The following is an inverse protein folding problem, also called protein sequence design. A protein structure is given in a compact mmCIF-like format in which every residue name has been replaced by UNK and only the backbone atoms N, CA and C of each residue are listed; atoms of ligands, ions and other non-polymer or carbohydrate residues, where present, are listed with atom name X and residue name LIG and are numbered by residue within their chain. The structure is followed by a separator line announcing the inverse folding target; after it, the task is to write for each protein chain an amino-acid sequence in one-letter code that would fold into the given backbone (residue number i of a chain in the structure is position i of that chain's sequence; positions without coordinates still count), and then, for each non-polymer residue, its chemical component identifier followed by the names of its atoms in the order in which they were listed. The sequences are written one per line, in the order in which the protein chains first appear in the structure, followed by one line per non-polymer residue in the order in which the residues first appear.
data_IF_925693022052
#
_entry.id   IF_925693022052
#
_cell.length_a   1.000
_cell.length_b   1.000
_cell.length_c   1.000
_cell.angle_alpha   90.00
_cell.angle_beta   90.00
_cell.angle_gamma   90.00
#
_symmetry.space_group_name_H-M   'P 1'
#
loop_
_entity.id
_entity.type
_entity.pdbx_description
1 polymer ?
#
# COMPACT_ATOMS: atom_id res chain seq x y z
N UNK A 1 -7.15 15.52 -1.12
CA UNK A 1 -6.19 14.51 -1.12
C UNK A 1 -6.91 13.20 -2.07
N UNK A 2 -6.41 12.24 -2.34
CA UNK A 2 -6.29 11.00 -3.07
C UNK A 2 -6.90 11.38 -4.57
N UNK A 3 -6.91 12.84 -5.40
CA UNK A 3 -7.21 12.93 -6.84
C UNK A 3 -5.99 12.30 -8.02
N UNK A 4 -5.23 11.91 -7.73
CA UNK A 4 -4.40 10.35 -8.13
C UNK A 4 -4.52 9.60 -7.92
N UNK A 5 -3.52 8.51 -8.97
CA UNK A 5 -3.90 7.20 -8.69
C UNK A 5 -4.24 6.57 -7.45
N UNK A 6 -4.33 6.66 -6.43
CA UNK A 6 -4.98 6.07 -5.24
C UNK A 6 -6.36 6.16 -4.95
N UNK A 7 -7.27 6.57 -5.46
CA UNK A 7 -8.30 6.38 -5.25
C UNK A 7 -9.15 5.33 -6.47
N UNK A 8 -8.20 4.86 -7.33
CA UNK A 8 -8.64 4.06 -8.15
C UNK A 8 -7.94 2.93 -8.05
N UNK A 9 -6.97 2.66 -6.77
CA UNK A 9 -6.29 1.51 -6.34
C UNK A 9 -7.54 0.68 -5.96
N UNK A 10 -7.49 -0.61 -6.53
CA UNK A 10 -8.58 -1.84 -5.99
C UNK A 10 -8.22 -2.40 -4.66
N UNK A 11 -7.26 -1.83 -3.78
CA UNK A 11 -7.21 -1.39 -2.41
C UNK A 11 -7.00 -2.72 -1.55
N UNK A 12 -6.71 -4.59 -1.83
CA UNK A 12 -6.65 -5.60 -1.68
C UNK A 12 -5.05 -4.80 -0.64
N UNK A 13 -5.46 -5.64 0.65
CA UNK A 13 -4.55 -5.71 1.22
C UNK A 13 -4.03 -6.99 1.84
N UNK A 14 -3.23 -7.80 1.75
CA UNK A 14 -2.53 -9.14 2.25
C UNK A 14 -1.00 -8.77 2.61
N UNK A 15 -0.49 -9.88 3.61
CA UNK A 15 0.23 -9.81 4.27
C UNK A 15 1.48 -10.31 3.76
N UNK A 16 1.85 -11.72 2.88
CA UNK A 16 2.02 -12.24 2.43
C UNK A 16 3.20 -11.34 0.86
N UNK A 17 4.20 -11.52 0.93
CA UNK A 17 5.66 -11.09 -0.56
C UNK A 17 6.37 -11.75 -0.54
N UNK A 18 7.07 -12.04 -1.43
CA UNK A 18 8.56 -12.94 -1.38
C UNK A 18 9.65 -12.51 -0.74
N UNK A 19 9.46 -10.92 -0.56
CA UNK A 19 10.27 -10.75 0.33
C UNK A 19 9.95 -10.27 1.73
N UNK A 20 11.02 -10.73 2.81
CA UNK A 20 10.66 -11.15 4.06
C UNK A 20 10.44 -9.58 4.49
N UNK A 21 10.93 -8.30 4.02
CA UNK A 21 11.25 -7.01 4.32
C UNK A 21 9.81 -6.44 4.12
N UNK A 22 9.61 -6.99 2.94
CA UNK A 22 8.09 -6.22 2.60
C UNK A 22 7.00 -7.15 2.71
N UNK A 23 7.14 -8.39 3.69
CA UNK A 23 5.84 -9.01 4.22
C UNK A 23 5.90 -8.22 5.48
N UNK A 24 6.81 -8.15 6.06
CA UNK A 24 7.08 -7.28 7.68
C UNK A 24 5.84 -6.12 7.60
N UNK A 25 6.51 -4.92 6.56
CA UNK A 25 5.68 -3.94 5.94
C UNK A 25 3.98 -4.17 6.01
N UNK A 26 3.85 -5.11 5.43
CA UNK A 26 2.45 -5.58 4.83
C UNK A 26 1.67 -5.75 6.07
N UNK A 27 2.24 -6.27 6.87
CA UNK A 27 1.69 -7.16 8.28
C UNK A 27 1.45 -5.77 9.01
N UNK A 28 2.56 -4.89 9.23
CA UNK A 28 2.30 -4.10 10.00
C UNK A 28 1.36 -3.01 10.08
N UNK A 29 1.04 -2.47 8.58
CA UNK A 29 0.47 -2.15 7.45
C UNK A 29 -0.67 -2.00 7.53
N UNK A 30 -1.45 -3.52 7.86
CA UNK A 30 -2.55 -4.29 8.02
C UNK A 30 -3.23 -4.07 9.40
N UNK A 31 -2.26 -4.03 10.32
CA UNK A 31 -2.73 -4.07 11.52
C UNK A 31 -2.55 -2.36 11.83
N UNK A 32 -1.93 -1.45 11.79
CA UNK A 32 -1.77 -0.32 11.48
C UNK A 32 -3.39 0.18 10.76
N UNK A 33 -4.42 -0.13 10.08
CA UNK A 33 -5.29 0.19 9.14
C UNK A 33 -6.51 -0.01 10.52
N UNK A 34 -6.34 -1.25 11.19
CA UNK A 34 -7.41 -1.43 11.84
C UNK A 34 -7.66 -0.28 13.60
N UNK A 35 -6.26 -0.26 13.18
CA UNK A 35 -5.64 0.65 14.62
C UNK A 35 -6.14 2.19 14.24
N UNK A 36 -5.95 2.46 13.19
CA UNK A 36 -5.78 4.23 12.56
C UNK A 36 -7.63 5.36 12.84
N UNK A 37 -8.36 3.85 12.57
CA UNK A 37 -9.55 4.52 12.40
C UNK A 37 -10.32 4.87 14.18
N UNK A 38 -9.93 4.09 15.05
CA UNK A 38 -9.97 4.11 16.72
C UNK A 38 -8.69 5.55 17.04
N UNK A 39 -7.23 5.72 16.65
CA UNK A 39 -6.65 6.65 16.47
C UNK A 39 -7.34 7.99 15.88
N UNK A 40 -7.87 7.83 14.63
CA UNK A 40 -8.03 9.19 14.19
C UNK A 40 -9.39 9.80 13.91
N UNK A 41 -10.36 8.93 14.53
CA UNK A 41 -11.62 9.15 14.37
C UNK A 41 -12.42 8.94 12.61
N UNK A 42 -11.21 8.66 12.16
CA UNK A 42 -11.50 8.56 10.09
C UNK A 42 -11.74 7.25 9.76
N UNK A 43 -12.76 6.83 9.23
CA UNK A 43 -12.85 5.11 8.46
C UNK A 43 -11.97 4.41 7.97
N UNK A 44 -10.67 3.86 7.80
CA UNK A 44 -10.28 2.89 6.68
C UNK A 44 -10.94 2.19 5.65
N UNK A 45 -12.19 1.92 6.11
CA UNK A 45 -12.90 0.91 5.46
C UNK A 45 -12.88 -0.13 5.41
N UNK A 46 -11.50 -0.88 6.40
CA UNK A 46 -11.02 -2.15 6.67
C UNK A 46 -12.10 -3.18 6.58
N UNK A 47 -12.05 -4.32 5.54
CA UNK A 47 -13.03 -5.11 5.32
C UNK A 47 -12.15 -6.50 5.22
N UNK A 48 -11.98 -7.18 5.94
CA UNK A 48 -11.27 -8.42 5.99
C UNK A 48 -12.27 -9.73 6.02
N UNK A 49 -12.15 -10.25 4.98
CA UNK A 49 -13.05 -11.31 4.84
C UNK A 49 -12.00 -12.68 4.65
N UNK A 50 -10.44 -12.69 4.29
CA UNK A 50 -9.79 -13.37 3.74
C UNK A 50 -9.62 -13.38 2.29
N UNK A 51 -8.51 -13.78 1.88
CA UNK A 51 -7.93 -13.80 0.56
C UNK A 51 -8.00 -15.47 0.19
N UNK A 52 -7.91 -15.80 -1.19
CA UNK A 52 -8.02 -17.05 -1.68
C UNK A 52 -6.94 -16.86 -2.86
N UNK A 53 -5.66 -17.86 -2.49
CA UNK A 53 -5.27 -18.20 -4.08
C UNK A 53 -4.81 -19.25 -4.21
N UNK A 54 -5.45 -19.13 -5.59
CA UNK A 54 -6.04 -20.61 -6.46
C UNK A 54 -4.98 -21.13 -7.59
N UNK A 55 -3.97 -22.34 -7.32
CA UNK A 55 -3.17 -22.38 -8.33
C UNK A 55 -4.07 -23.82 -9.83
N UNK A 56 -4.00 -23.50 -10.70
CA UNK A 56 -4.32 -24.07 -11.51
C UNK A 56 -3.37 -25.06 -12.50
N UNK A 57 -1.84 -24.63 -11.89
CA UNK A 57 -0.94 -25.14 -12.93
C UNK A 57 -0.16 -26.00 -11.81
N UNK A 58 1.05 -26.63 -11.61
CA UNK A 58 1.77 -27.35 -11.32
C UNK A 58 2.95 -26.32 -10.58
N UNK A 59 3.21 -25.49 -11.59
CA UNK A 59 4.20 -24.32 -10.87
C UNK A 59 3.61 -23.64 -9.92
N UNK A 60 1.77 -22.93 -10.36
CA UNK A 60 1.49 -22.18 -9.34
C UNK A 60 1.61 -22.58 -7.83
N UNK A 61 1.36 -24.46 -7.87
CA UNK A 61 0.57 -25.12 -6.79
C UNK A 61 2.44 -24.97 -5.91
N UNK A 62 3.12 -25.41 -6.75
CA UNK A 62 4.86 -25.50 -6.32
C UNK A 62 4.92 -23.84 -5.69
N UNK A 63 4.78 -22.76 -6.24
CA UNK A 63 4.66 -21.44 -5.81
C UNK A 63 4.00 -21.01 -4.57
N UNK A 64 2.79 -21.02 -4.72
CA UNK A 64 2.04 -21.47 -2.99
C UNK A 64 2.56 -22.13 -2.02
N UNK A 65 2.69 -23.25 -1.87
CA UNK A 65 3.45 -24.61 -1.13
C UNK A 65 5.06 -23.55 -0.60
N UNK A 66 5.53 -23.01 -1.19
CA UNK A 66 6.82 -22.17 -0.92
C UNK A 66 6.26 -20.87 -0.52
N UNK A 67 5.51 -20.29 -0.85
CA UNK A 67 5.13 -19.19 0.23
C UNK A 67 4.38 -19.38 1.48
N UNK A 68 3.20 -20.75 1.60
CA UNK A 68 2.90 -20.97 2.76
C UNK A 68 4.25 -21.61 4.27
N UNK A 69 5.24 -21.86 2.88
CA UNK A 69 6.59 -21.93 4.20
C UNK A 69 6.85 -20.78 4.64
N UNK A 70 7.31 -19.61 3.70
CA UNK A 70 7.91 -18.50 3.86
C UNK A 70 7.13 -17.90 5.15
N UNK A 71 5.55 -18.44 4.88
CA UNK A 71 4.37 -17.37 5.61
C UNK A 71 4.45 -17.83 7.21
N UNK A 72 4.85 -19.86 7.32
CA UNK A 72 5.22 -19.85 8.24
C UNK A 72 6.41 -19.27 9.17
N UNK A 73 7.64 -19.34 8.64
CA UNK A 73 8.50 -18.45 9.05
C UNK A 73 8.73 -17.36 9.32
N UNK A 74 7.71 -16.29 8.58
CA UNK A 74 7.01 -14.78 9.37
C UNK A 74 6.17 -14.94 10.39
N UNK A 75 5.44 -16.03 10.96
CA UNK A 75 4.68 -16.05 11.49
C UNK A 75 3.10 -15.77 10.80
N UNK A 76 2.94 -15.58 9.85
CA UNK A 76 1.92 -15.49 9.45
C UNK A 76 1.09 -16.20 8.69
N UNK A 77 -0.49 -16.21 8.91
CA UNK A 77 -1.45 -17.26 8.87
C UNK A 77 -1.51 -16.80 7.40
N UNK A 78 -1.45 -18.22 6.61
CA UNK A 78 -1.21 -18.36 5.05
C UNK A 78 -1.13 -20.22 5.48
N UNK A 79 -2.11 -21.17 5.05
CA UNK A 79 -2.42 -21.98 4.86
C UNK A 79 -3.17 -22.85 3.94
N UNK A 80 -2.79 -23.95 3.22
CA UNK A 80 -3.97 -24.61 2.77
C UNK A 80 -5.42 -25.00 2.72
N UNK A 81 -6.29 -24.98 2.07
CA UNK A 81 -7.54 -25.42 2.64
C UNK A 81 -7.98 -26.63 1.67
N UNK A 82 -9.13 -26.81 2.17
CA UNK A 82 -10.17 -28.00 1.06
C UNK A 82 -10.88 -27.48 0.30
N UNK A 83 -11.38 -27.92 -0.84
CA UNK A 83 -12.68 -27.38 -1.49
C UNK A 83 -13.82 -26.53 -1.01
N UNK A 84 -14.18 -28.23 -0.49
CA UNK A 84 -15.77 -27.51 0.84
C UNK A 84 -15.48 -26.27 1.70
N UNK A 85 -14.56 -26.00 2.09
CA UNK A 85 -14.24 -24.77 2.83
C UNK A 85 -14.27 -23.53 1.85
N UNK A 86 -13.31 -23.69 1.26
CA UNK A 86 -13.14 -22.90 -0.13
C UNK A 86 -14.69 -22.55 -1.05
N UNK A 87 -15.32 -23.26 -1.36
CA UNK A 87 -16.75 -22.85 -1.70
C UNK A 87 -17.27 -22.62 -0.60
N UNK A 88 -17.68 -22.66 0.79
CA UNK A 88 -17.76 -21.89 1.66
C UNK A 88 -17.61 -20.05 1.95
N UNK A 89 -16.71 -19.96 1.59
CA UNK A 89 -15.52 -18.66 1.54
C UNK A 89 -15.92 -17.63 0.86
N UNK A 90 -15.84 -18.73 -0.65
CA UNK A 90 -16.46 -18.01 -1.79
C UNK A 90 -17.22 -18.46 -2.82
N UNK A 91 -18.32 -18.92 -2.53
CA UNK A 91 -19.39 -19.28 -3.32
C UNK A 91 -19.59 -18.98 -4.74
N UNK A 92 -19.14 -17.97 -4.96
CA UNK A 92 -19.59 -17.22 -6.80
C UNK A 92 -17.94 -17.87 -7.24
N UNK A 93 -17.41 -18.36 -7.01
CA UNK A 93 -16.30 -19.29 -7.62
C UNK A 93 -16.28 -20.44 -8.11
N UNK A 94 -15.82 -21.07 -9.02
CA UNK A 94 -15.56 -22.37 -9.79
C UNK A 94 -14.16 -22.91 -9.51
N UNK A 95 -14.54 -24.18 -8.69
CA UNK A 95 -13.18 -24.68 -8.00
C UNK A 95 -12.59 -25.87 -9.30
N UNK A 96 -13.54 -25.92 -10.24
CA UNK A 96 -13.37 -27.03 -11.33
C UNK A 96 -11.69 -26.88 -11.75
N UNK A 97 -11.04 -27.52 -11.94
CA UNK A 97 -9.46 -27.77 -12.13
C UNK A 97 -8.55 -27.03 -11.32
N UNK A 98 -9.12 -26.80 -10.19
CA UNK A 98 -8.08 -25.83 -9.39
C UNK A 98 -6.95 -27.03 -8.33
N UNK A 99 -5.80 -27.20 -8.13
CA UNK A 99 -5.04 -28.12 -7.72
C UNK A 99 -4.79 -27.87 -6.23
N UNK A 100 -5.18 -26.44 -6.18
CA UNK A 100 -4.16 -26.07 -4.66
C UNK A 100 -5.05 -24.81 -4.39
N UNK A 101 -5.56 -24.48 -2.95
CA UNK A 101 -6.06 -23.65 -2.48
C UNK A 101 -5.49 -23.09 -1.31
N UNK A 102 -4.59 -21.86 -1.59
CA UNK A 102 -4.54 -21.09 -0.16
C UNK A 102 -5.26 -20.15 0.39
N UNK A 103 -5.32 -20.23 1.76
CA UNK A 103 -6.49 -18.92 2.89
C UNK A 103 -5.38 -18.28 3.14
N UNK A 104 -5.63 -16.96 3.12
CA UNK A 104 -4.84 -15.66 3.88
C UNK A 104 -6.09 -15.25 4.93
N UNK A 105 -6.36 -15.72 5.91
CA UNK A 105 -7.54 -15.10 6.88
C UNK A 105 -7.47 -13.47 7.02
N UNK A 106 -6.27 -13.11 7.13
CA UNK A 106 -5.85 -11.48 7.69
C UNK A 106 -6.06 -10.82 6.16
N UNK A 107 -6.20 -11.32 5.12
CA UNK A 107 -6.56 -10.60 3.92
C UNK A 107 -7.39 -9.90 3.62
N UNK A 108 -7.79 -8.86 2.97
CA UNK A 108 -9.22 -7.97 2.70
C UNK A 108 -8.69 -7.04 1.75
N UNK A 109 -9.11 -6.11 2.07
CA UNK A 109 -9.31 -4.72 1.14
C UNK A 109 -9.77 -3.48 2.14
N UNK A 110 -9.80 -2.07 1.77
CA UNK A 110 -9.61 -1.07 2.63
C UNK A 110 -10.41 0.18 1.38
N UNK A 111 -11.03 1.33 2.10
CA UNK A 111 -10.97 2.13 1.37
C UNK A 111 -9.73 2.79 0.60
N UNK A 112 -9.32 3.45 -0.11
CA UNK A 112 -8.48 4.11 -0.32
C UNK A 112 -7.90 5.63 -0.01
N UNK A 113 -8.87 5.99 -0.14
CA UNK A 113 -9.29 7.29 -0.15
C UNK A 113 -9.68 7.98 1.92
N UNK A 114 -10.36 6.63 2.18
CA UNK A 114 -10.60 6.83 3.43
C UNK A 114 -9.24 6.40 4.87
N UNK A 115 -8.21 5.64 4.69
CA UNK A 115 -6.77 5.38 4.85
C UNK A 115 -6.17 6.73 4.42
N UNK A 116 -5.98 7.40 2.93
CA UNK A 116 -5.54 8.57 2.53
C UNK A 116 -5.69 10.00 3.91
N UNK A 117 -7.17 9.81 3.64
CA UNK A 117 -7.59 10.52 4.62
C UNK A 117 -7.13 10.63 6.75
N UNK A 118 -7.49 9.35 7.09
CA UNK A 118 -7.19 9.25 8.00
C UNK A 118 -5.62 9.22 8.74
N UNK A 119 -4.57 8.91 7.56
CA UNK A 119 -3.15 9.24 8.00
C UNK A 119 -3.32 10.78 7.70
N UNK A 120 -3.77 11.72 7.06
CA UNK A 120 -3.84 13.25 6.76
C UNK A 120 -4.27 13.70 8.56
N UNK A 121 -5.48 13.03 8.92
CA UNK A 121 -6.19 13.22 10.08
C UNK A 121 -4.71 13.47 11.63
N UNK A 122 -4.70 12.16 11.31
CA UNK A 122 -3.50 11.64 12.15
C UNK A 122 -2.47 12.50 12.33
N UNK A 123 -1.74 13.01 11.41
CA UNK A 123 -0.36 13.89 10.61
C UNK A 123 -0.91 15.00 11.00
N UNK A 124 -1.89 15.76 11.28
CA UNK A 124 -2.57 17.21 12.01
C UNK A 124 -2.74 17.03 12.83
N UNK A 125 -3.30 15.71 13.67
CA UNK A 125 -3.49 16.06 15.64
C UNK A 125 -1.60 16.21 16.15
N UNK A 126 -0.91 16.10 14.91
CA UNK A 126 0.56 15.66 15.48
C UNK A 126 0.99 17.23 15.09
N UNK A 127 0.68 17.73 14.76
CA UNK A 127 0.88 19.21 13.97
C UNK A 127 1.46 19.08 12.57
N UNK A 128 1.36 18.29 12.39
CA UNK A 128 1.68 18.75 10.44
C UNK A 128 0.80 19.28 9.77
N UNK A 129 1.32 20.51 8.68
CA UNK A 129 0.54 21.08 8.06
C UNK A 129 0.28 20.53 6.28
N UNK A 130 -0.89 20.49 5.94
CA UNK A 130 -1.55 19.82 4.69
C UNK A 130 -1.56 20.90 3.74
N UNK A 131 -0.86 21.35 2.68
CA UNK A 131 -1.35 22.54 2.14
C UNK A 131 -1.65 22.12 0.98
N UNK A 132 -3.14 21.83 0.57
CA UNK A 132 -3.80 21.38 -0.99
C UNK A 132 -3.86 22.54 -1.68
N UNK A 133 -3.67 22.00 -2.89
CA UNK A 133 -3.46 23.28 -4.06
C UNK A 133 -2.65 24.26 -4.20
N UNK A 134 -1.38 24.07 -3.59
CA UNK A 134 0.01 24.47 -3.43
C UNK A 134 1.08 23.71 -4.01
N UNK A 135 1.42 23.73 -5.67
CA UNK A 135 2.36 23.04 -6.27
C UNK A 135 3.49 23.55 -6.22
N UNK A 136 4.71 22.48 -5.28
CA UNK A 136 6.17 22.87 -5.13
C UNK A 136 6.71 23.19 -6.83
N UNK A 137 7.48 24.27 -6.89
CA UNK A 137 7.74 24.77 -8.06
C UNK A 137 9.23 24.86 -8.23
N UNK A 138 9.91 24.69 -7.31
CA UNK A 138 11.39 24.57 -7.34
C UNK A 138 11.64 24.26 -5.85
N UNK A 139 12.74 22.99 -5.67
CA UNK A 139 13.71 22.92 -4.17
C UNK A 139 15.44 23.36 -4.79
N UNK A 140 15.55 24.61 -3.59
CA UNK A 140 17.19 24.68 -3.87
C UNK A 140 17.60 24.73 -2.83
N UNK A 141 18.72 23.43 -2.90
CA UNK A 141 19.05 23.54 -1.56
C UNK A 141 20.01 24.51 -1.16
N UNK A 142 20.62 25.05 0.15
CA UNK A 142 21.24 25.92 0.82
C UNK A 142 22.90 25.51 0.71
N UNK A 143 23.57 26.73 1.33
CA UNK A 143 25.19 26.24 1.44
C UNK A 143 25.31 25.64 2.58
N UNK A 144 24.25 25.34 3.74
CA UNK A 144 24.69 24.87 4.88
C UNK A 144 23.68 23.32 4.62
N UNK A 145 23.18 22.73 3.29
CA UNK A 145 22.68 21.58 3.46
C UNK A 145 21.00 21.48 3.97
N UNK A 146 20.15 22.51 4.22
CA UNK A 146 19.42 22.78 4.00
C UNK A 146 18.45 23.31 2.50
N UNK A 147 17.30 23.37 2.40
CA UNK A 147 16.39 23.60 1.52
C UNK A 147 15.55 24.84 1.51
N UNK A 148 15.39 25.87 0.43
CA UNK A 148 14.15 26.19 0.25
C UNK A 148 12.97 25.67 -0.73
N UNK A 149 11.91 25.03 -0.72
CA UNK A 149 10.85 24.73 -1.59
C UNK A 149 9.87 25.47 -1.48
N UNK A 150 10.11 26.50 -3.21
CA UNK A 150 9.04 27.19 -3.29
C UNK A 150 7.99 26.70 -4.11
N UNK A 151 6.66 27.61 -3.51
CA UNK A 151 5.43 27.53 -3.92
C UNK A 151 4.98 28.85 -4.50
N UNK A 152 3.59 28.95 -4.87
CA UNK A 152 3.39 30.60 -5.08
C UNK A 152 2.69 30.96 -3.94
N UNK A 153 2.43 29.88 -2.99
CA UNK A 153 2.03 30.74 -1.65
C UNK A 153 3.00 30.95 -0.50
N UNK A 154 4.09 30.90 -0.95
CA UNK A 154 5.17 31.62 -0.45
C UNK A 154 6.76 29.94 -0.21
N UNK A 155 7.75 30.34 0.65
CA UNK A 155 8.69 29.44 0.45
C UNK A 155 8.67 28.40 1.87
N UNK A 156 9.03 27.66 1.82
CA UNK A 156 9.38 26.90 3.14
C UNK A 156 10.63 26.38 3.41
N UNK A 157 11.28 26.95 4.44
CA UNK A 157 12.84 26.42 4.66
C UNK A 157 12.75 25.13 5.32
N UNK A 158 13.43 24.22 5.34
CA UNK A 158 13.82 22.94 5.78
C UNK A 158 14.59 22.19 5.78
N UNK A 159 15.12 21.51 6.93
CA UNK A 159 16.32 20.67 6.65
C UNK A 159 16.03 19.29 6.03
N UNK A 160 14.95 19.12 5.47
CA UNK A 160 14.71 17.78 4.37
C UNK A 160 13.79 17.97 3.57
N UNK A 161 13.76 17.66 2.21
CA UNK A 161 12.78 17.52 1.36
C UNK A 161 12.54 15.86 0.95
N UNK A 162 11.41 15.30 1.14
CA UNK A 162 10.89 13.88 1.02
C UNK A 162 9.95 14.03 -0.58
N UNK A 163 10.53 13.23 -1.41
CA UNK A 163 9.75 13.21 -2.21
C UNK A 163 8.79 12.06 -2.32
N UNK A 164 7.29 12.45 -2.04
CA UNK A 164 6.10 11.15 -2.23
C UNK A 164 5.41 11.42 -3.41
N UNK A 165 5.87 11.73 -4.32
CA UNK A 165 4.71 12.54 -5.51
C UNK A 165 3.85 11.32 -6.24
N UNK A 166 4.24 9.95 -6.12
CA UNK A 166 3.71 9.09 -6.96
C UNK A 166 4.35 9.15 -8.51
N UNK A 167 3.01 9.00 -9.36
CA UNK A 167 3.56 9.65 -10.46
C UNK A 167 3.73 10.43 -11.18
N UNK A 168 4.34 12.31 -10.30
CA UNK A 168 5.04 12.94 -10.46
C UNK A 168 6.18 12.88 -9.88
N UNK A 169 6.86 11.54 -9.25
CA UNK A 169 8.17 11.84 -8.67
C UNK A 169 9.29 11.98 -8.93
N UNK A 170 9.18 11.73 -10.45
CA UNK A 170 10.41 11.96 -11.47
C UNK A 170 10.43 13.43 -12.04
N UNK A 171 9.54 14.25 -11.96
CA UNK A 171 9.03 16.08 -12.02
C UNK A 171 9.69 16.46 -10.63
N UNK A 172 9.56 15.76 -9.54
CA UNK A 172 9.95 16.31 -7.89
C UNK A 172 11.12 16.39 -7.87
N UNK A 173 11.21 15.16 -8.75
CA UNK A 173 13.08 15.23 -8.24
C UNK A 173 13.91 15.77 -8.70
N UNK A 174 13.76 15.91 -10.31
CA UNK A 174 14.29 17.59 -11.64
C UNK A 174 14.28 18.21 -10.87
N UNK A 175 13.22 18.71 -10.11
CA UNK A 175 13.59 20.08 -8.91
C UNK A 175 14.77 19.81 -8.10
N UNK A 176 15.14 18.76 -7.50
CA UNK A 176 16.59 18.79 -6.94
C UNK A 176 17.29 18.33 -7.89
N UNK A 177 17.66 18.66 -9.16
CA UNK A 177 18.85 18.03 -9.75
C UNK A 177 18.89 16.49 -9.77
N UNK A 178 17.89 15.68 -9.30
CA UNK A 178 18.03 14.48 -9.53
C UNK A 178 17.09 13.92 -10.71
N UNK A 179 17.82 12.67 -11.70
CA UNK A 179 17.62 12.00 -12.44
C UNK A 179 16.72 10.96 -12.20
N UNK A 180 15.48 10.33 -11.82
CA UNK A 180 15.03 9.26 -10.83
C UNK A 180 14.10 8.92 -12.46
N UNK A 181 14.79 7.50 -12.68
CA UNK A 181 14.23 6.11 -13.86
C UNK A 181 12.81 5.92 -13.13
N UNK A 182 12.37 6.55 -13.38
CA UNK A 182 10.30 6.52 -12.82
C UNK A 182 9.75 6.77 -14.25
N UNK A 183 8.64 6.17 -14.35
CA UNK A 183 7.86 5.89 -15.60
C UNK A 183 6.40 5.26 -15.36
N UNK A 184 5.52 6.33 -15.22
CA UNK A 184 4.10 5.82 -14.92
C UNK A 184 3.61 5.15 -16.27
N UNK A 185 3.12 3.54 -15.95
CA UNK A 185 2.93 2.82 -16.50
C UNK A 185 1.13 2.42 -16.41
N UNK A 186 -0.16 2.44 -17.24
CA UNK A 186 -1.35 2.21 -16.92
C UNK A 186 -1.50 0.68 -16.11
N UNK A 187 -2.05 0.35 -15.47
CA UNK A 187 -2.40 -1.07 -14.51
C UNK A 187 -3.74 -0.99 -15.12
N UNK A 188 -5.14 -1.79 -15.55
CA UNK A 188 -6.06 -2.00 -15.70
C UNK A 188 -6.08 -2.79 -15.06
N UNK A 189 -7.44 -3.45 -14.32
CA UNK A 189 -8.30 -4.52 -13.68
C UNK A 189 -9.46 -4.57 -13.51
#
# INVERSE_FOLDING_TARGET
LTSGSTWHAAANIHGLHDSANISRLQHYTMKLYNELEAETGQSCGVFQPGSLYLAQTENREHQLRLQAAKAKLYGMNFHEIGRDEAERLHPLVNFDGIRCIMYEPDGGNVDPSGVTNAYAVGARQRGAEIHRFTPVTATVQQPDGSWIVETPKGNIHTPWVINAAGLWGREVAKLAGIELPLQPTEHQY
#
